data_IF_827420764530
#
_entry.id   IF_827420764530
#
_cell.length_a   1.000
_cell.length_b   1.000
_cell.length_c   1.000
_cell.angle_alpha   90.00
_cell.angle_beta   90.00
_cell.angle_gamma   90.00
#
_symmetry.space_group_name_H-M   'P 1'
#
loop_
_entity.id
_entity.type
_entity.pdbx_description
1 polymer ?
#
# COMPACT_ATOMS: atom_id res chain seq x y z
N UNK A 1 -8.63 -8.67 2.06
CA UNK A 1 -9.35 -7.58 2.43
C UNK A 1 -10.75 -7.51 2.29
N UNK A 2 -10.91 -6.55 3.39
CA UNK A 2 -12.55 -6.22 4.16
C UNK A 2 -13.10 -5.12 3.15
N UNK A 3 -14.36 -5.30 2.41
CA UNK A 3 -15.28 -4.63 2.03
C UNK A 3 -15.31 -3.20 2.84
N UNK A 4 -15.12 -1.93 2.83
CA UNK A 4 -15.42 -1.06 3.24
C UNK A 4 -15.97 0.26 2.67
N UNK A 5 -17.35 0.26 2.43
CA UNK A 5 -18.42 0.79 1.57
C UNK A 5 -17.85 0.39 0.32
N UNK A 6 -17.67 1.73 -0.73
CA UNK A 6 -17.16 1.41 -2.03
C UNK A 6 -15.64 0.50 -2.43
N UNK A 7 -15.30 0.69 -1.08
CA UNK A 7 -13.42 0.44 -1.36
C UNK A 7 -12.65 -0.72 -0.52
N UNK A 8 -12.02 -1.14 -0.97
CA UNK A 8 -11.25 -2.79 -0.17
C UNK A 8 -10.32 -2.06 0.62
N UNK A 9 -10.27 -2.41 1.89
CA UNK A 9 -9.30 -2.51 3.24
C UNK A 9 -8.47 -3.38 3.14
N UNK A 10 -7.49 -3.74 2.93
CA UNK A 10 -6.24 -4.44 3.35
C UNK A 10 -5.89 -3.95 4.55
N UNK A 11 -5.56 -5.07 5.38
CA UNK A 11 -5.05 -5.40 6.67
C UNK A 11 -3.58 -6.13 6.10
N UNK A 12 -2.48 -5.40 6.81
CA UNK A 12 -0.95 -6.16 6.62
C UNK A 12 -0.69 -6.97 8.02
N UNK A 13 -0.54 -7.98 8.13
CA UNK A 13 -0.32 -8.46 9.47
C UNK A 13 1.37 -8.87 9.95
N UNK A 14 1.96 -7.68 8.52
CA UNK A 14 3.66 -7.64 8.89
C UNK A 14 3.83 -6.43 8.77
N UNK A 15 4.98 -5.97 8.99
CA UNK A 15 5.45 -4.15 9.64
C UNK A 15 6.11 -4.49 8.20
N UNK A 16 6.64 -2.94 7.70
CA UNK A 16 7.37 -2.51 6.57
C UNK A 16 8.89 -2.97 6.41
N UNK A 17 9.15 -3.55 7.56
CA UNK A 17 10.60 -4.07 7.93
C UNK A 17 10.85 -5.19 7.34
N UNK A 18 9.25 -6.24 8.04
CA UNK A 18 9.08 -7.65 7.44
C UNK A 18 8.98 -7.43 5.61
N UNK A 19 8.16 -6.54 5.54
CA UNK A 19 7.89 -6.60 3.78
C UNK A 19 9.47 -6.16 2.96
N UNK A 20 10.28 -5.28 3.75
CA UNK A 20 11.58 -5.00 3.27
C UNK A 20 12.46 -5.54 3.10
N UNK A 21 12.46 -6.79 4.43
CA UNK A 21 13.41 -8.26 4.26
C UNK A 21 12.77 -8.99 3.34
N UNK A 22 11.72 -9.08 2.92
CA UNK A 22 11.43 -10.37 2.15
C UNK A 22 11.54 -9.76 1.07
N UNK A 23 11.46 -9.00 0.86
CA UNK A 23 11.65 -7.97 -0.71
C UNK A 23 12.97 -7.61 -1.13
N UNK A 24 13.79 -8.29 0.13
CA UNK A 24 15.54 -7.64 -0.10
C UNK A 24 15.63 -5.81 -0.50
N UNK A 25 14.39 -4.99 0.15
CA UNK A 25 14.16 -3.47 -0.23
C UNK A 25 14.95 -3.15 1.34
N UNK A 26 15.16 -1.54 1.43
CA UNK A 26 15.20 -0.93 2.69
C UNK A 26 13.70 -0.57 3.17
N UNK A 27 13.54 -1.12 3.80
CA UNK A 27 12.14 0.17 4.99
C UNK A 27 11.65 1.07 4.27
N UNK A 28 12.76 1.97 4.07
CA UNK A 28 12.89 3.50 3.47
C UNK A 28 12.17 3.53 2.27
N UNK A 29 12.36 2.39 1.06
CA UNK A 29 12.16 2.73 -0.36
C UNK A 29 10.42 2.02 -0.13
N UNK A 30 9.71 1.51 0.75
CA UNK A 30 8.95 0.41 0.92
C UNK A 30 7.74 1.66 1.24
N UNK A 31 8.22 2.35 2.09
CA UNK A 31 7.74 3.72 3.19
C UNK A 31 7.44 5.00 2.09
N UNK A 32 8.44 5.36 0.80
CA UNK A 32 8.14 6.16 0.29
C UNK A 32 7.32 5.39 -0.85
N UNK A 33 7.63 4.57 -1.44
CA UNK A 33 6.53 3.75 -2.27
C UNK A 33 4.63 3.91 -1.64
N UNK A 34 4.94 3.75 -0.18
CA UNK A 34 3.09 3.34 0.16
C UNK A 34 3.03 5.20 0.26
N UNK A 35 4.04 5.69 0.82
CA UNK A 35 3.88 7.78 0.71
C UNK A 35 3.82 8.21 -0.35
N UNK A 36 4.25 7.61 -1.51
CA UNK A 36 3.65 8.29 -2.75
C UNK A 36 2.66 7.98 -2.96
N UNK A 37 1.80 6.42 -3.53
CA UNK A 37 0.79 6.03 -3.55
C UNK A 37 -0.22 6.80 -2.27
N UNK A 38 -0.21 7.09 -1.31
CA UNK A 38 -0.69 7.92 -0.30
C UNK A 38 -1.01 9.12 -1.21
N UNK A 39 -0.09 9.74 -1.50
CA UNK A 39 -0.14 11.19 -2.26
C UNK A 39 -0.40 11.72 -3.39
N UNK A 40 -0.74 10.61 -4.19
CA UNK A 40 -1.58 10.24 -5.44
C UNK A 40 -2.96 10.18 -5.28
N UNK A 41 -3.20 9.93 -3.88
CA UNK A 41 -4.67 9.21 -3.66
C UNK A 41 -5.41 7.92 -4.68
N UNK A 42 -4.31 7.11 -4.64
CA UNK A 42 -4.45 5.95 -5.10
C UNK A 42 -5.00 5.22 -3.76
N UNK A 43 -4.34 5.22 -2.64
CA UNK A 43 -4.65 4.35 -1.36
C UNK A 43 -4.76 5.14 -0.48
N UNK A 44 -5.48 5.23 0.41
CA UNK A 44 -5.25 5.71 1.97
C UNK A 44 -4.64 4.74 2.99
N UNK A 45 -4.42 5.31 4.21
CA UNK A 45 -3.75 4.67 5.86
C UNK A 45 -4.44 5.23 6.54
N UNK A 46 -5.34 3.97 6.90
CA UNK A 46 -6.18 4.08 7.65
C UNK A 46 -4.84 3.89 9.63
N UNK A 47 -3.95 3.11 9.21
CA UNK A 47 -2.94 2.94 10.13
C UNK A 47 -1.91 2.04 9.63
N UNK A 48 -0.47 2.33 10.11
CA UNK A 48 0.38 1.76 10.07
C UNK A 48 0.57 0.19 9.27
N UNK A 49 -0.71 -0.43 9.73
CA UNK A 49 -1.13 -2.01 9.31
C UNK A 49 -2.20 -2.13 8.31
N UNK A 50 -2.74 -0.92 8.40
CA UNK A 50 -4.18 -0.74 7.50
C UNK A 50 -4.14 -0.44 6.11
N UNK A 51 -4.42 -0.77 4.69
CA UNK A 51 -4.90 0.29 3.47
C UNK A 51 -5.76 0.00 3.40
N UNK A 52 -6.11 1.35 2.57
CA UNK A 52 -7.72 1.55 1.57
C UNK A 52 -7.08 1.51 0.47
N UNK A 53 -7.24 0.65 -0.49
CA UNK A 53 -7.53 0.94 -1.86
C UNK A 53 -8.63 2.31 -2.29
N UNK A 54 -8.61 2.89 -3.11
CA UNK A 54 -9.18 3.87 -3.58
C UNK A 54 -9.32 3.79 -5.11
N UNK A 55 -8.29 4.07 -5.63
CA UNK A 55 -8.32 3.61 -6.77
C UNK A 55 -7.72 2.61 -7.80
N UNK A 56 -8.29 1.11 -7.53
CA UNK A 56 -7.97 -0.29 -7.34
C UNK A 56 -6.97 -0.16 -9.16
N UNK A 57 -7.51 0.43 -10.02
CA UNK A 57 -6.83 0.36 -10.86
C UNK A 57 -5.40 1.22 -11.83
N UNK A 58 -5.46 2.53 -10.69
CA UNK A 58 -4.32 2.85 -10.70
C UNK A 58 -3.23 2.49 -9.91
N UNK A 59 -3.61 1.27 -8.89
CA UNK A 59 -3.11 0.26 -8.26
C UNK A 59 -2.33 -0.39 -8.92
N UNK A 60 -3.11 -1.14 -9.76
CA UNK A 60 -2.73 -2.38 -10.90
C UNK A 60 -1.35 -1.40 -11.69
N UNK A 61 -1.91 -0.10 -12.55
CA UNK A 61 -0.97 -0.07 -13.53
C UNK A 61 0.45 0.83 -12.81
N UNK A 62 0.65 1.31 -11.31
CA UNK A 62 2.18 1.80 -10.60
C UNK A 62 2.58 -0.37 -10.49
N UNK A 63 1.63 -1.09 -9.99
CA UNK A 63 2.51 -2.60 -10.09
C UNK A 63 3.09 -2.81 -11.28
N UNK A 64 2.29 -2.96 -12.15
CA UNK A 64 3.19 -3.48 -13.60
C UNK A 64 4.22 -2.93 -13.95
N UNK A 65 4.56 -2.13 -13.37
CA UNK A 65 5.62 -0.88 -13.85
C UNK A 65 5.34 0.50 -14.65
N UNK A 66 5.97 1.46 -15.08
CA UNK A 66 6.67 1.98 -16.46
C UNK A 66 7.95 2.07 -15.81
#
# INVERSE_FOLDING_TARGET
GTQVGAYTQVDLPMSRSDIADFLGLTTETVSRTITQLRKCEIIALENVHTVVVLKPRALVAMAEGD
#
